data_IF_333183789145
#
_entry.id   IF_333183789145
#
_cell.length_a   1.000
_cell.length_b   1.000
_cell.length_c   1.000
_cell.angle_alpha   90.00
_cell.angle_beta   90.00
_cell.angle_gamma   90.00
#
_symmetry.space_group_name_H-M   'P 1'
#
loop_
_entity.id
_entity.type
_entity.pdbx_description
1 polymer ?
#
# COMPACT_ATOMS: atom_id res chain seq x y z
N UNK A 1 -14.26 -0.62 1.74
CA UNK A 1 -13.37 0.27 1.07
C UNK A 1 -14.36 1.45 0.51
N UNK A 2 -13.85 2.69 0.89
CA UNK A 2 -14.15 3.55 0.60
C UNK A 2 -14.13 4.46 -0.47
N UNK A 3 -15.41 4.75 -1.17
CA UNK A 3 -15.27 5.53 -2.78
C UNK A 3 -14.30 6.84 -2.69
N UNK A 4 -14.28 7.16 -1.94
CA UNK A 4 -13.09 8.49 -2.25
C UNK A 4 -11.59 7.77 -2.35
N UNK A 5 -11.31 6.47 -1.39
CA UNK A 5 -9.79 5.91 -1.64
C UNK A 5 -9.72 5.77 -2.89
N UNK A 6 -10.87 5.09 -3.82
CA UNK A 6 -10.64 4.53 -5.11
C UNK A 6 -10.40 5.82 -6.39
N UNK A 7 -11.08 6.81 -5.61
CA UNK A 7 -11.35 8.01 -6.62
C UNK A 7 -9.54 8.45 -6.68
N UNK A 8 -9.30 8.80 -5.18
CA UNK A 8 -7.57 9.56 -5.44
C UNK A 8 -6.91 8.48 -5.90
N UNK A 9 -6.57 7.35 -5.64
CA UNK A 9 -5.68 5.89 -6.77
C UNK A 9 -5.84 6.07 -7.85
N UNK A 10 -6.97 6.40 -8.97
CA UNK A 10 -6.92 6.02 -9.72
C UNK A 10 -7.04 7.67 -10.69
N UNK A 11 -6.90 8.55 -10.02
CA UNK A 11 -6.30 10.17 -9.98
C UNK A 11 -5.07 10.29 -10.31
N UNK A 12 -4.70 10.52 -8.95
CA UNK A 12 -3.47 10.69 -8.59
C UNK A 12 -2.15 9.19 -8.40
N UNK A 13 -2.63 8.10 -8.72
CA UNK A 13 -1.59 7.10 -8.65
C UNK A 13 -1.27 6.47 -7.10
N UNK A 14 -1.94 6.94 -6.74
CA UNK A 14 -1.48 6.85 -5.13
C UNK A 14 -2.62 7.01 -4.14
N UNK A 15 -3.06 6.68 -2.91
CA UNK A 15 -4.12 7.05 -1.81
C UNK A 15 -3.04 6.47 -0.56
N UNK A 16 -3.53 7.18 0.53
CA UNK A 16 -3.30 6.92 1.81
C UNK A 16 -4.08 6.17 2.24
N UNK A 17 -3.90 5.03 3.70
CA UNK A 17 -4.55 3.73 4.32
C UNK A 17 -4.46 4.05 5.65
N UNK A 18 -4.56 5.25 6.33
CA UNK A 18 -4.18 5.15 7.61
C UNK A 18 -5.17 4.08 8.96
N UNK A 19 -4.91 3.86 9.93
CA UNK A 19 -5.41 2.79 10.52
C UNK A 19 -5.90 1.54 10.00
N UNK A 20 -4.62 0.74 9.04
CA UNK A 20 -5.33 -0.68 8.90
C UNK A 20 -4.39 -1.61 9.74
N UNK A 21 -5.54 -2.30 10.48
CA UNK A 21 -5.16 -3.22 10.77
C UNK A 21 -4.75 -4.82 10.48
N UNK A 22 -3.19 -5.10 10.18
CA UNK A 22 -2.61 -6.48 10.15
C UNK A 22 -3.93 -7.60 10.97
N UNK A 23 -4.08 -8.48 9.90
CA UNK A 23 -5.03 -9.60 10.62
C UNK A 23 -4.06 -10.41 11.19
N UNK A 24 -2.36 -10.70 10.56
CA UNK A 24 -2.17 -12.16 11.28
C UNK A 24 -1.20 -11.40 12.31
N UNK A 25 -0.52 -9.80 12.51
CA UNK A 25 -0.51 -9.65 14.19
C UNK A 25 -1.26 -8.43 15.09
N UNK A 26 -2.54 -8.24 14.51
CA UNK A 26 -3.54 -7.14 15.29
C UNK A 26 -2.60 -6.16 15.33
N UNK A 27 -1.63 -5.94 14.64
CA UNK A 27 -0.99 -4.16 14.44
C UNK A 27 -1.68 -3.44 13.83
N UNK A 28 -1.92 -2.16 14.08
CA UNK A 28 -2.17 -1.24 13.73
C UNK A 28 -1.30 -0.62 12.90
N UNK A 29 -1.10 0.03 10.88
CA UNK A 29 -0.21 0.38 10.13
C UNK A 29 -0.97 1.44 9.63
N UNK A 30 -0.34 2.55 9.48
CA UNK A 30 -0.43 3.67 8.16
C UNK A 30 0.40 2.92 6.99
N UNK A 31 -0.15 3.09 6.33
CA UNK A 31 0.56 3.24 4.61
C UNK A 31 -0.50 3.67 3.57
N UNK A 32 0.37 3.93 2.17
CA UNK A 32 0.38 4.41 0.94
C UNK A 32 0.11 3.15 0.32
N UNK A 33 -0.53 3.39 -0.16
CA UNK A 33 -1.11 2.22 -1.82
C UNK A 33 -0.62 2.82 -3.01
N UNK A 34 0.18 2.65 -3.83
CA UNK A 34 0.46 2.92 -5.35
C UNK A 34 0.29 2.22 -5.88
N UNK A 35 -0.27 2.49 -7.16
CA UNK A 35 -0.98 2.13 -8.54
C UNK A 35 0.18 2.17 -9.47
N UNK A 36 0.30 0.94 -10.37
CA UNK A 36 1.66 1.17 -10.95
C UNK A 36 0.97 0.39 -12.31
N UNK A 37 1.31 0.85 -13.64
CA UNK A 37 0.88 0.19 -14.65
C UNK A 37 2.15 -0.55 -15.49
N UNK A 38 2.15 -2.34 -15.65
CA UNK A 38 2.81 -2.97 -15.89
C UNK A 38 3.15 -3.30 -17.81
N UNK A 39 4.20 -3.16 -17.94
CA UNK A 39 4.13 -3.74 -19.60
C UNK A 39 3.54 -4.66 -20.31
N UNK A 40 2.40 -5.37 -19.49
CA UNK A 40 1.57 -6.13 -19.86
C UNK A 40 -0.21 -5.29 -19.81
N UNK A 41 0.09 -4.09 -19.83
CA UNK A 41 -1.15 -2.97 -19.22
C UNK A 41 -1.53 -3.38 -18.00
N UNK A 42 -1.51 -4.43 -17.04
CA UNK A 42 -2.20 -4.32 -15.82
C UNK A 42 -1.43 -3.35 -14.69
N UNK A 43 -3.13 -3.56 -13.55
CA UNK A 43 -3.36 -2.60 -12.87
C UNK A 43 -2.25 -3.37 -11.58
N UNK A 44 -1.05 -2.62 -11.00
CA UNK A 44 -0.43 -3.40 -10.03
C UNK A 44 -0.25 -2.05 -8.73
N UNK A 45 -0.21 -2.97 -7.64
CA UNK A 45 -0.30 -2.56 -6.26
C UNK A 45 0.43 -3.05 -5.13
N UNK A 46 1.17 -1.63 -4.81
CA UNK A 46 2.46 -1.99 -3.97
C UNK A 46 1.79 -0.62 -2.77
N UNK A 47 1.87 -1.55 -1.38
CA UNK A 47 2.04 -0.65 0.00
C UNK A 47 3.83 -0.37 0.42
N UNK A 48 3.55 1.11 0.17
CA UNK A 48 4.36 2.01 1.21
C UNK A 48 4.48 2.06 2.13
N UNK A 49 4.75 1.61 3.37
CA UNK A 49 4.84 2.08 4.56
C UNK A 49 6.00 3.32 4.99
N UNK A 50 5.34 4.28 5.37
CA UNK A 50 6.41 5.23 6.26
C UNK A 50 7.18 4.27 7.43
N UNK A 51 8.50 4.71 7.08
CA UNK A 51 9.54 4.03 7.79
C UNK A 51 9.37 4.35 9.34
N UNK A 52 7.98 4.08 10.26
CA UNK A 52 8.12 4.34 11.78
C UNK A 52 9.26 3.61 12.43
N UNK A 53 9.21 3.80 13.36
CA UNK A 53 10.49 3.49 14.38
C UNK A 53 10.09 2.01 14.79
N UNK A 54 9.52 1.07 14.58
CA UNK A 54 9.23 -0.16 14.75
C UNK A 54 10.07 -1.50 13.89
N UNK A 55 10.50 -2.17 14.45
CA UNK A 55 11.84 -2.80 13.88
C UNK A 55 11.23 -4.43 12.49
N UNK A 56 10.17 -3.68 11.85
CA UNK A 56 9.51 -4.94 11.25
C UNK A 56 9.48 -3.88 9.77
N UNK A 57 10.03 -3.43 9.02
CA UNK A 57 9.94 -2.86 7.61
C UNK A 57 10.68 -3.65 7.00
N UNK A 58 10.65 -4.92 6.86
CA UNK A 58 11.45 -5.88 5.46
C UNK A 58 10.27 -5.45 4.65
N UNK A 59 10.40 -5.16 3.70
CA UNK A 59 9.90 -4.98 2.10
C UNK A 59 10.57 -6.37 1.66
N UNK A 60 10.36 -7.46 1.17
CA UNK A 60 10.59 -8.71 0.73
C UNK A 60 10.12 -8.39 -0.51
N UNK A 61 11.40 -7.40 -1.06
CA UNK A 61 11.67 -7.70 -2.82
C UNK A 61 12.10 -8.96 -2.97
N UNK A 62 10.83 -9.73 -3.49
CA UNK A 62 11.09 -11.62 -3.79
C UNK A 62 11.24 -11.16 -5.65
N UNK A 63 12.71 -10.95 -6.28
CA UNK A 63 12.83 -11.30 -7.20
C UNK A 63 12.96 -12.58 -7.73
N UNK A 64 12.03 -13.02 -8.58
CA UNK A 64 12.18 -14.39 -9.14
C UNK A 64 13.12 -14.13 -10.81
#
# INVERSE_FOLDING_TARGET
>A
MTKQTASKLLHDGKAELKGCKSQKTGKTYDTTVVMSVDENKRAVFQLSFEKGEGKNGKSKNKKD
#
